data_IF_627686691115
#
_entry.id   IF_627686691115
#
_cell.length_a   1.000
_cell.length_b   1.000
_cell.length_c   1.000
_cell.angle_alpha   90.00
_cell.angle_beta   90.00
_cell.angle_gamma   90.00
#
_symmetry.space_group_name_H-M   'P 1'
#
loop_
_entity.id
_entity.type
_entity.pdbx_description
1 polymer ?
#
# COMPACT_ATOMS: atom_id res chain seq x y z
N UNK A 1 53.32 1.72 -24.31
CA UNK A 1 51.91 0.99 -23.91
C UNK A 1 51.25 1.83 -22.74
N UNK A 2 50.54 2.87 -23.00
CA UNK A 2 49.86 3.80 -21.54
C UNK A 2 48.82 2.59 -21.37
N UNK A 3 48.93 1.82 -20.16
CA UNK A 3 48.38 1.42 -19.19
C UNK A 3 47.78 1.87 -18.15
N UNK A 4 47.81 3.23 -17.69
CA UNK A 4 46.65 4.46 -17.25
C UNK A 4 45.75 4.85 -17.84
N UNK A 5 45.77 5.03 -19.04
CA UNK A 5 44.67 5.54 -19.28
C UNK A 5 43.50 4.61 -19.54
N UNK A 6 43.37 3.34 -19.91
CA UNK A 6 42.71 2.02 -19.99
C UNK A 6 42.43 1.50 -18.66
N UNK A 7 42.67 2.19 -17.69
CA UNK A 7 42.11 1.95 -16.34
C UNK A 7 40.89 3.04 -15.60
N UNK A 8 41.67 3.92 -16.39
CA UNK A 8 40.56 5.02 -15.81
C UNK A 8 39.77 5.23 -16.59
N UNK A 9 39.12 4.84 -17.89
CA UNK A 9 38.41 4.74 -18.31
C UNK A 9 37.39 3.37 -18.21
N UNK A 10 38.05 2.61 -18.02
CA UNK A 10 37.00 1.23 -16.76
C UNK A 10 36.93 1.51 -15.79
N UNK A 11 37.31 2.44 -14.96
CA UNK A 11 36.70 2.95 -13.19
C UNK A 11 35.56 3.68 -13.72
N UNK A 12 35.59 4.92 -14.70
CA UNK A 12 34.75 5.59 -15.40
C UNK A 12 33.21 4.83 -15.75
N UNK A 13 33.44 3.85 -16.05
CA UNK A 13 32.44 2.74 -16.82
C UNK A 13 32.02 2.61 -15.64
N UNK A 14 32.28 1.86 -15.04
CA UNK A 14 32.18 0.95 -13.52
C UNK A 14 31.38 2.15 -12.41
N UNK A 15 31.42 3.13 -12.84
CA UNK A 15 30.86 4.21 -11.87
C UNK A 15 29.33 5.02 -12.60
N UNK A 16 30.19 5.13 -13.67
CA UNK A 16 28.92 5.18 -14.43
C UNK A 16 27.80 4.41 -14.35
N UNK A 17 27.84 3.28 -14.23
CA UNK A 17 26.79 1.86 -14.35
C UNK A 17 26.49 1.62 -12.79
N UNK A 18 27.02 2.07 -11.81
CA UNK A 18 26.72 2.16 -10.48
C UNK A 18 25.45 3.19 -10.78
N UNK A 19 26.01 5.02 -10.56
CA UNK A 19 24.69 5.41 -10.70
C UNK A 19 23.92 5.59 -11.43
N UNK A 20 23.81 4.39 -12.77
CA UNK A 20 22.46 4.06 -13.57
C UNK A 20 21.59 3.53 -12.88
N UNK A 21 22.42 2.24 -11.93
CA UNK A 21 21.89 0.99 -10.91
C UNK A 21 20.97 1.44 -9.86
N UNK A 22 21.48 2.91 -9.18
CA UNK A 22 21.16 3.52 -7.66
C UNK A 22 19.66 4.63 -8.62
N UNK A 23 19.71 5.02 -9.37
CA UNK A 23 18.66 5.61 -10.34
C UNK A 23 17.24 4.84 -10.78
N UNK A 24 17.68 3.89 -10.97
CA UNK A 24 17.03 2.27 -11.27
C UNK A 24 16.06 2.08 -10.08
N UNK A 25 16.85 1.55 -9.03
CA UNK A 25 16.36 1.44 -7.68
C UNK A 25 15.40 2.48 -6.88
N UNK A 26 15.97 3.74 -7.05
CA UNK A 26 15.29 4.63 -6.33
C UNK A 26 13.80 5.25 -6.83
N UNK A 27 14.35 5.06 -8.29
CA UNK A 27 13.02 5.07 -9.02
C UNK A 27 11.84 3.96 -8.82
N UNK A 28 11.77 2.83 -8.55
CA UNK A 28 11.43 1.75 -8.61
C UNK A 28 10.83 1.56 -6.95
N UNK A 29 11.53 2.18 -5.99
CA UNK A 29 11.35 1.90 -4.26
C UNK A 29 10.17 3.18 -4.04
N UNK A 30 10.50 4.73 -5.22
CA UNK A 30 9.29 5.75 -5.58
C UNK A 30 8.05 5.07 -5.85
N UNK A 31 7.72 4.07 -6.86
CA UNK A 31 6.87 3.38 -7.58
C UNK A 31 6.15 2.92 -6.38
N UNK A 32 6.84 1.93 -5.73
CA UNK A 32 6.11 0.87 -4.73
C UNK A 32 5.53 1.68 -3.67
N UNK A 33 6.33 2.69 -3.21
CA UNK A 33 5.92 3.41 -2.10
C UNK A 33 4.91 4.28 -2.30
N UNK A 34 4.16 4.93 -3.35
CA UNK A 34 3.09 5.16 -3.83
C UNK A 34 1.86 4.16 -4.31
N UNK A 35 2.62 3.34 -4.48
CA UNK A 35 1.49 2.44 -4.94
C UNK A 35 0.88 1.32 -3.94
N UNK A 36 1.98 1.34 -2.65
CA UNK A 36 1.32 0.89 -1.39
C UNK A 36 0.40 2.54 -0.46
N UNK A 37 0.89 3.26 -0.87
CA UNK A 37 0.47 4.32 -0.09
C UNK A 37 -1.21 4.45 -0.76
N UNK A 38 -1.38 4.19 -1.71
CA UNK A 38 -2.98 4.11 -2.06
C UNK A 38 -3.55 2.55 -1.65
N UNK A 39 -3.08 1.69 -1.79
CA UNK A 39 -4.28 0.35 -0.99
C UNK A 39 -4.28 0.75 0.30
N UNK A 40 -2.85 1.65 1.05
CA UNK A 40 -3.54 2.11 2.55
C UNK A 40 -4.46 2.66 2.69
N UNK A 41 -4.75 3.85 1.78
CA UNK A 41 -5.78 4.80 1.79
C UNK A 41 -7.05 3.66 1.75
N UNK A 42 -7.06 3.12 0.37
CA UNK A 42 -8.46 2.14 0.24
C UNK A 42 -8.68 1.61 1.30
N UNK A 43 -7.79 0.08 1.96
CA UNK A 43 -8.08 0.15 3.22
C UNK A 43 -8.76 0.91 4.70
N UNK A 44 -7.89 2.18 4.66
CA UNK A 44 -8.43 2.70 5.65
C UNK A 44 -9.90 3.38 5.27
N UNK A 45 -10.14 3.79 4.26
CA UNK A 45 -11.70 4.06 3.82
C UNK A 45 -12.44 3.24 4.55
N UNK A 46 -12.07 1.70 3.76
CA UNK A 46 -12.98 0.73 3.87
C UNK A 46 -13.02 0.38 5.78
N UNK A 47 -12.02 0.49 6.25
CA UNK A 47 -11.96 -0.12 7.27
C UNK A 47 -12.82 1.31 8.32
N UNK A 48 -12.79 2.71 7.95
CA UNK A 48 -13.72 3.99 8.62
C UNK A 48 -15.05 3.86 8.38
N UNK A 49 -15.14 3.21 7.14
CA UNK A 49 -16.82 2.93 7.12
C UNK A 49 -17.73 1.82 7.72
N UNK A 50 -16.71 0.78 8.05
CA UNK A 50 -17.40 -0.69 8.86
C UNK A 50 -17.44 -0.07 10.20
N UNK A 51 -16.09 0.56 10.49
CA UNK A 51 -16.52 1.04 12.27
C UNK A 51 -17.38 2.17 12.45
N UNK A 52 -17.31 2.83 11.54
CA UNK A 52 -18.65 3.91 11.85
C UNK A 52 -19.69 3.95 11.51
N UNK A 53 -20.00 2.95 10.55
CA UNK A 53 -21.41 1.96 10.46
C UNK A 53 -21.76 1.51 11.01
N UNK A 54 -20.66 0.75 12.10
CA UNK A 54 -21.08 -0.76 13.22
C UNK A 54 -21.35 -1.69 12.08
N UNK A 55 -21.12 -2.10 10.95
CA UNK A 55 -20.99 -2.94 10.47
C UNK A 55 -19.86 -4.81 10.13
N UNK A 56 -20.34 -5.32 10.66
CA UNK A 56 -19.16 -6.48 10.69
C UNK A 56 -17.85 -6.25 9.27
N UNK A 57 -16.98 -6.23 9.73
CA UNK A 57 -15.99 -6.11 8.45
C UNK A 57 -15.62 -7.55 7.79
N UNK A 58 -15.75 -8.90 8.52
CA UNK A 58 -15.57 -9.36 7.57
C UNK A 58 -16.36 -10.70 7.40
N UNK A 59 -16.87 -11.41 6.16
CA UNK A 59 -17.46 -12.94 5.90
C UNK A 59 -17.10 -13.66 6.91
N UNK A 60 -18.16 -14.57 6.94
CA UNK A 60 -18.00 -16.15 6.99
C UNK A 60 -16.84 -16.72 5.92
N UNK A 61 -17.09 -16.63 4.77
CA UNK A 61 -16.29 -16.58 4.16
C UNK A 61 -15.46 -15.66 3.32
N UNK A 62 -14.41 -15.69 3.13
CA UNK A 62 -13.50 -14.75 2.54
C UNK A 62 -13.34 -15.46 1.01
N UNK A 63 -13.08 -16.62 1.01
CA UNK A 63 -12.71 -17.36 -0.66
C UNK A 63 -12.80 -16.38 -1.98
N UNK A 64 -12.08 -16.82 -2.85
CA UNK A 64 -12.63 -16.08 -4.14
C UNK A 64 -13.76 -16.61 -4.76
N UNK A 65 -14.67 -17.99 -4.01
CA UNK A 65 -15.54 -18.58 -4.91
C UNK A 65 -16.83 -17.70 -3.60
N UNK A 66 -16.67 -17.31 -2.39
CA UNK A 66 -18.16 -16.72 -1.91
C UNK A 66 -18.53 -15.44 -2.43
N UNK A 67 -20.04 -15.78 -2.98
CA UNK A 67 -20.84 -14.88 -2.88
C UNK A 67 -20.62 -13.39 -2.33
N UNK A 68 -20.39 -13.46 -0.74
CA UNK A 68 -20.32 -12.79 0.08
C UNK A 68 -18.87 -12.61 0.95
N UNK A 69 -18.10 -11.73 0.60
CA UNK A 69 -16.22 -12.03 1.04
C UNK A 69 -16.14 -10.94 2.24
N UNK A 70 -17.24 -10.58 2.95
CA UNK A 70 -17.38 -9.20 3.97
C UNK A 70 -17.31 -8.52 3.51
N UNK A 71 -18.63 -7.08 4.20
CA UNK A 71 -18.37 -5.69 3.92
C UNK A 71 -16.87 -5.19 3.56
N UNK A 72 -15.88 -5.52 4.03
CA UNK A 72 -14.29 -4.82 4.03
C UNK A 72 -13.88 -5.00 2.17
N UNK A 73 -13.74 -6.51 2.18
CA UNK A 73 -13.49 -6.72 0.79
C UNK A 73 -14.41 -6.19 -0.09
N UNK A 74 -15.46 -6.61 0.03
CA UNK A 74 -16.98 -5.73 -0.80
C UNK A 74 -16.81 -3.83 -1.21
N UNK A 75 -16.73 -3.44 0.07
CA UNK A 75 -15.90 -2.02 0.03
C UNK A 75 -14.62 -1.68 -0.93
N UNK A 76 -13.88 -2.94 -0.87
CA UNK A 76 -12.29 -2.41 -1.02
C UNK A 76 -12.73 -2.52 -3.03
N UNK A 77 -13.18 -3.64 -3.62
CA UNK A 77 -13.95 -4.24 -4.82
C UNK A 77 -14.74 -3.13 -5.22
N UNK A 78 -15.88 -1.96 -4.18
CA UNK A 78 -16.28 -1.13 -4.80
C UNK A 78 -15.68 -0.01 -4.78
N UNK A 79 -14.50 0.59 -4.45
CA UNK A 79 -13.92 1.57 -4.31
C UNK A 79 -13.19 1.34 -5.91
N UNK A 80 -12.50 0.61 -5.99
CA UNK A 80 -11.63 -0.06 -7.23
C UNK A 80 -12.93 0.22 -8.53
N UNK A 81 -13.91 -0.33 -8.33
CA UNK A 81 -15.09 -0.04 -9.44
C UNK A 81 -15.00 1.16 -10.24
N UNK A 82 -14.55 2.32 -9.12
CA UNK A 82 -14.78 3.72 -9.47
C UNK A 82 -13.57 4.27 -10.25
N UNK A 83 -12.47 3.47 -9.66
CA UNK A 83 -11.46 4.08 -9.58
C UNK A 83 -9.58 3.27 -10.30
N UNK A 84 -9.67 3.26 -11.61
CA UNK A 84 -8.48 2.44 -12.41
C UNK A 84 -7.32 2.42 -11.79
N UNK A 85 -6.63 3.19 -10.87
CA UNK A 85 -5.45 3.32 -10.31
C UNK A 85 -5.18 2.44 -9.37
N UNK A 86 -6.19 2.23 -8.60
CA UNK A 86 -7.10 1.17 -7.21
C UNK A 86 -7.00 0.17 -8.03
N UNK A 87 -8.15 0.07 -8.72
CA UNK A 87 -8.40 -1.18 -9.97
C UNK A 87 -6.50 -2.20 -9.83
N UNK A 88 -5.64 -1.57 -10.47
CA UNK A 88 -4.95 -1.91 -10.91
C UNK A 88 -3.66 -2.93 -9.35
N UNK A 89 -3.94 -2.06 -8.22
CA UNK A 89 -3.54 -2.47 -7.46
C UNK A 89 -3.96 -3.47 -6.07
N UNK A 90 -4.98 -3.67 -6.15
CA UNK A 90 -5.94 -3.87 -4.85
C UNK A 90 -6.45 -5.65 -5.19
N UNK A 91 -6.59 -6.02 -4.02
CA UNK A 91 -6.75 -7.56 -4.33
C UNK A 91 -5.26 -8.21 -4.67
N UNK A 92 -5.87 -9.22 -5.68
CA UNK A 92 -5.38 -10.25 -6.63
C UNK A 92 -4.30 -9.03 -7.20
N UNK A 93 -4.48 -8.13 -7.62
CA UNK A 93 -3.55 -7.28 -7.83
C UNK A 93 -2.87 -6.44 -7.51
N UNK A 94 -2.71 -6.80 -5.84
CA UNK A 94 -1.53 -6.14 -5.18
C UNK A 94 -0.18 -6.35 -5.75
N UNK A 95 0.88 -5.70 -5.78
CA UNK A 95 1.58 -6.23 -5.79
C UNK A 95 2.24 -6.50 -4.80
N UNK A 96 2.93 -8.10 -4.51
CA UNK A 96 3.86 -9.05 -3.35
C UNK A 96 2.58 -9.45 -2.53
N UNK A 97 2.60 -9.04 -1.21
CA UNK A 97 1.99 -9.38 0.05
C UNK A 97 0.70 -7.65 0.82
N UNK A 98 0.77 -6.90 -0.29
CA UNK A 98 0.55 -5.92 -0.04
C UNK A 98 -0.84 -5.65 0.13
N UNK A 99 -1.59 -6.69 0.21
CA UNK A 99 -3.25 -6.92 -0.45
C UNK A 99 -4.35 -6.12 1.22
N UNK A 100 -3.64 -6.12 2.53
CA UNK A 100 -3.99 -5.50 3.77
C UNK A 100 -5.34 -5.91 3.96
N UNK A 101 -5.85 -7.06 3.24
CA UNK A 101 -7.11 -7.94 3.87
C UNK A 101 -6.83 -8.81 5.02
N UNK A 102 -5.81 -8.99 5.56
CA UNK A 102 -5.20 -9.87 6.60
C UNK A 102 -6.43 -9.69 8.13
N UNK A 103 -6.38 -10.50 8.91
CA UNK A 103 -7.34 -10.20 10.21
C UNK A 103 -6.44 -9.09 11.32
N UNK A 104 -5.32 -9.52 11.15
CA UNK A 104 -4.00 -8.78 12.00
C UNK A 104 -4.17 -7.29 11.18
N UNK A 105 -3.99 -6.88 10.17
CA UNK A 105 -3.78 -5.84 9.54
C UNK A 105 -5.02 -4.93 9.91
N UNK A 106 -5.96 -5.04 9.59
CA UNK A 106 -7.26 -4.86 9.66
C UNK A 106 -7.89 -4.19 11.30
N UNK A 107 -7.19 -5.00 11.90
CA UNK A 107 -6.97 -4.50 13.50
C UNK A 107 -5.90 -3.28 13.80
N UNK A 108 -4.75 -3.43 13.06
CA UNK A 108 -4.02 -2.67 13.38
C UNK A 108 -4.76 -1.29 12.91
N UNK A 109 -5.12 -1.66 11.54
CA UNK A 109 -5.87 0.04 11.20
C UNK A 109 -7.05 0.77 12.25
N UNK A 110 -7.83 -0.32 12.30
CA UNK A 110 -9.03 -0.24 13.32
C UNK A 110 -8.32 0.80 14.78
N UNK A 111 -7.21 0.42 15.23
CA UNK A 111 -6.83 0.64 16.56
C UNK A 111 -6.15 2.08 16.40
N UNK A 112 -6.32 2.28 15.24
CA UNK A 112 -5.77 3.80 14.94
C UNK A 112 -6.78 5.09 15.54
N UNK A 113 -7.84 4.93 14.60
CA UNK A 113 -9.42 5.38 14.99
C UNK A 113 -9.58 5.89 16.77
N UNK A 114 -9.71 4.85 17.21
CA UNK A 114 -9.59 5.58 18.53
C UNK A 114 -8.58 6.07 19.13
N UNK A 115 -7.13 6.32 18.98
CA UNK A 115 -6.61 7.61 19.47
C UNK A 115 -6.82 8.80 18.57
N UNK A 116 -6.68 8.70 17.18
CA UNK A 116 -6.92 10.05 16.36
C UNK A 116 -8.48 10.59 17.22
N UNK A 117 -9.59 10.18 17.06
CA UNK A 117 -10.32 10.16 18.16
C UNK A 117 -10.32 11.18 19.42
N UNK A 118 -9.31 10.47 19.93
CA UNK A 118 -9.13 10.85 21.69
C UNK A 118 -8.23 12.30 21.44
N UNK A 119 -6.79 12.27 20.47
CA UNK A 119 -6.56 13.80 20.52
C UNK A 119 -7.27 14.64 19.56
N UNK A 120 -7.94 14.50 18.98
CA UNK A 120 -9.37 15.31 18.60
C UNK A 120 -9.99 15.81 19.69
N UNK A 121 -10.35 15.33 20.54
CA UNK A 121 -11.38 15.76 21.49
C UNK A 121 -10.51 16.72 22.30
N UNK A 122 -8.76 16.12 22.67
CA UNK A 122 -8.58 16.75 23.74
C UNK A 122 -7.96 17.95 22.78
N UNK A 123 -7.66 18.12 22.00
CA UNK A 123 -7.51 19.51 21.02
C UNK A 123 -8.84 20.08 21.01
N UNK A 124 -9.73 19.80 21.25
CA UNK A 124 -11.03 20.83 21.78
C UNK A 124 -11.27 21.53 22.95
N UNK A 125 -10.81 20.70 23.64
CA UNK A 125 -10.86 20.93 25.05
C UNK A 125 -9.71 22.13 25.45
N UNK A 126 -8.70 22.23 24.96
CA UNK A 126 -7.94 23.38 25.50
C UNK A 126 -7.62 25.02 24.54
#
# INVERSE_FOLDING_TARGET
MDFRGGKQHMVNHVENSLQHLDTIVEKHTSEEVAINGLQLQVSIEAAKCGAFQGVPFRGHDESQDSKNRGNFIELVKFIAKYNKDVAKVILHNAPQNAQYTSPIIQKEILSVFPRKVQNFIREEIY
#
